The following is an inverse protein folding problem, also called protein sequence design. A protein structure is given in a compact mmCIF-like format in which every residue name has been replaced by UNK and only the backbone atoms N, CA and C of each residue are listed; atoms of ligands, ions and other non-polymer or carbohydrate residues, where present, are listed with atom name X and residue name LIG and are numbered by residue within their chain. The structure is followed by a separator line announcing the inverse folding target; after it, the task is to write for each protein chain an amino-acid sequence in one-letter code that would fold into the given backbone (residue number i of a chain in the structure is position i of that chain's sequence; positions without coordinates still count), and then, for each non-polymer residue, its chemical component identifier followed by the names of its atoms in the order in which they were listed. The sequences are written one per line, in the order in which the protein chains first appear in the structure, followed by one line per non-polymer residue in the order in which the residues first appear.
data_IF_354671493921
#
_entry.id   IF_354671493921
#
_cell.length_a   1.000
_cell.length_b   1.000
_cell.length_c   1.000
_cell.angle_alpha   90.00
_cell.angle_beta   90.00
_cell.angle_gamma   90.00
#
_symmetry.space_group_name_H-M   'P 1'
#
loop_
_entity.id
_entity.type
_entity.pdbx_description
1 polymer ?
#
# COMPACT_ATOMS: atom_id res chain seq x y z
N UNK A 1 -16.07 44.81 25.91
CA UNK A 1 -16.80 43.59 26.32
C UNK A 1 -17.87 42.91 25.55
N UNK A 2 -17.35 43.84 23.75
CA UNK A 2 -18.59 43.64 22.56
C UNK A 2 -17.84 42.36 21.84
N UNK A 3 -16.08 41.80 22.09
CA UNK A 3 -15.87 41.04 21.90
C UNK A 3 -16.39 39.51 21.89
N UNK A 4 -16.83 39.41 22.83
CA UNK A 4 -17.16 37.97 23.89
C UNK A 4 -18.48 37.83 23.04
N UNK A 5 -19.34 38.64 22.52
CA UNK A 5 -20.17 38.35 21.72
C UNK A 5 -20.64 37.58 20.37
N UNK A 6 -18.71 38.12 19.85
CA UNK A 6 -18.72 37.18 18.86
C UNK A 6 -17.51 36.05 18.96
N UNK A 7 -16.74 35.94 19.90
CA UNK A 7 -15.64 34.97 20.51
C UNK A 7 -16.47 33.95 20.72
N UNK A 8 -17.64 33.76 21.61
CA UNK A 8 -18.38 32.74 22.19
C UNK A 8 -18.72 32.01 21.30
N UNK A 9 -19.67 32.46 20.24
CA UNK A 9 -20.53 31.27 19.02
C UNK A 9 -19.36 30.94 18.23
N UNK A 10 -18.15 32.06 17.96
CA UNK A 10 -17.17 31.11 17.42
C UNK A 10 -16.60 30.14 17.38
N UNK A 11 -16.31 29.77 19.23
CA UNK A 11 -15.67 29.00 19.71
C UNK A 11 -16.76 28.16 19.78
N UNK A 12 -17.99 28.03 20.02
CA UNK A 12 -18.88 26.85 19.86
C UNK A 12 -19.03 26.31 18.25
N UNK A 13 -18.45 27.09 17.01
CA UNK A 13 -18.58 26.46 15.94
C UNK A 13 -17.56 25.71 15.75
N UNK A 14 -16.46 26.56 16.56
CA UNK A 14 -14.91 25.95 16.23
C UNK A 14 -15.12 24.36 17.37
N UNK A 15 -15.40 24.24 18.22
CA UNK A 15 -15.32 22.94 19.07
C UNK A 15 -16.43 22.33 18.24
N UNK A 16 -17.90 22.17 17.77
CA UNK A 16 -18.29 21.68 16.69
C UNK A 16 -17.54 20.79 15.60
N UNK A 17 -16.81 21.98 14.78
CA UNK A 17 -15.69 21.74 13.57
C UNK A 17 -14.95 20.82 14.08
N UNK A 18 -14.14 20.63 15.30
CA UNK A 18 -13.18 19.55 16.14
C UNK A 18 -14.09 18.08 16.30
N UNK A 19 -14.68 18.66 16.97
CA UNK A 19 -15.96 17.27 17.63
C UNK A 19 -15.88 16.51 16.21
N UNK A 20 -16.82 16.94 14.68
CA UNK A 20 -16.82 16.26 13.43
C UNK A 20 -15.75 15.65 12.69
N UNK A 21 -14.79 16.78 12.90
CA UNK A 21 -13.72 15.96 12.11
C UNK A 21 -13.02 15.01 13.22
N UNK A 22 -12.90 14.49 14.57
CA UNK A 22 -12.29 13.61 15.20
C UNK A 22 -13.28 12.74 15.31
N UNK A 23 -14.35 12.75 14.89
CA UNK A 23 -15.72 11.82 14.59
C UNK A 23 -15.12 11.10 13.21
N UNK A 24 -15.05 11.67 12.44
CA UNK A 24 -14.91 11.84 11.09
C UNK A 24 -13.57 10.30 10.71
N UNK A 25 -12.64 11.17 11.28
CA UNK A 25 -11.24 10.56 11.64
C UNK A 25 -11.28 9.02 12.51
N UNK A 26 -11.68 8.81 13.68
CA UNK A 26 -12.06 7.97 14.34
C UNK A 26 -13.09 7.04 13.48
N UNK A 27 -13.95 7.24 12.99
CA UNK A 27 -14.80 6.87 12.25
C UNK A 27 -14.18 5.78 10.58
N UNK A 28 -13.17 6.86 9.90
CA UNK A 28 -12.49 6.33 8.80
C UNK A 28 -11.63 5.66 8.77
N UNK A 29 -11.35 4.54 10.26
CA UNK A 29 -10.76 3.16 10.14
C UNK A 29 -9.49 2.92 10.13
N UNK A 30 -8.67 4.14 9.73
CA UNK A 30 -7.21 4.67 9.63
C UNK A 30 -6.51 3.96 10.84
N UNK A 31 -7.09 3.48 11.52
CA UNK A 31 -6.59 2.58 12.51
C UNK A 31 -6.71 0.86 12.18
N UNK A 32 -7.13 0.22 11.08
CA UNK A 32 -7.20 -0.77 10.79
C UNK A 32 -5.75 -1.06 9.63
N UNK A 33 -5.37 -0.28 8.77
CA UNK A 33 -4.02 -0.66 7.70
C UNK A 33 -3.07 -0.02 8.79
N UNK A 34 -2.77 -0.40 10.13
CA UNK A 34 -1.30 0.08 11.19
C UNK A 34 -0.23 -1.72 10.67
N UNK A 35 -1.47 -2.71 10.29
CA UNK A 35 -0.83 -3.72 10.13
C UNK A 35 -0.50 -4.18 8.97
N UNK A 36 -0.85 -3.54 7.67
CA UNK A 36 -0.26 -3.62 6.43
C UNK A 36 1.34 -3.48 6.03
N UNK A 37 1.75 -2.40 6.81
CA UNK A 37 2.81 -1.74 6.37
C UNK A 37 3.93 -2.65 7.50
N UNK A 38 3.60 -3.22 8.18
CA UNK A 38 4.66 -3.67 9.75
C UNK A 38 5.10 -5.44 8.91
N UNK A 39 3.99 -5.94 8.45
CA UNK A 39 4.16 -7.36 7.91
C UNK A 39 4.70 -7.16 6.59
N UNK A 40 5.32 -6.43 5.63
CA UNK A 40 5.73 -5.97 4.21
C UNK A 40 7.68 -5.96 4.77
N UNK A 41 7.77 -5.25 5.52
CA UNK A 41 9.33 -4.81 6.21
C UNK A 41 9.70 -5.80 6.92
N UNK A 42 8.83 -6.72 7.69
CA UNK A 42 9.72 -8.49 7.97
C UNK A 42 9.80 -9.79 7.30
N UNK A 43 8.96 -9.52 6.16
CA UNK A 43 9.12 -10.51 5.27
C UNK A 43 9.83 -10.44 3.46
N UNK A 44 10.39 -8.99 3.29
CA UNK A 44 11.21 -8.94 2.15
C UNK A 44 12.89 -9.28 1.83
N UNK A 45 13.01 -9.42 3.19
CA UNK A 45 14.70 -9.43 3.15
C UNK A 45 15.34 -10.78 3.10
N UNK A 46 14.58 -11.97 3.20
CA UNK A 46 14.93 -13.14 3.45
C UNK A 46 14.96 -14.63 2.50
N UNK A 47 14.47 -13.91 0.80
CA UNK A 47 14.53 -15.11 -0.41
C UNK A 47 15.25 -14.76 -0.93
N UNK A 48 16.49 -15.49 -0.93
CA UNK A 48 17.21 -14.93 -2.23
C UNK A 48 16.28 -15.12 -3.72
N UNK A 49 17.17 -14.27 -4.69
CA UNK A 49 16.60 -14.67 -5.76
C UNK A 49 16.88 -15.97 -6.20
N UNK A 50 16.13 -17.43 -6.57
CA UNK A 50 16.93 -17.84 -6.86
C UNK A 50 17.64 -18.54 -7.70
N UNK A 51 18.48 -18.04 -8.34
CA UNK A 51 19.24 -18.04 -9.56
C UNK A 51 19.04 -19.38 -10.14
N UNK A 52 17.74 -19.85 -11.13
CA UNK A 52 17.58 -20.62 -11.58
C UNK A 52 18.70 -20.63 -12.61
N UNK A 53 19.75 -21.62 -12.79
CA UNK A 53 20.38 -22.05 -13.90
C UNK A 53 19.92 -21.87 -15.45
N UNK A 54 20.51 -20.94 -16.32
CA UNK A 54 19.49 -20.98 -17.67
C UNK A 54 19.81 -22.36 -18.28
N UNK A 55 18.13 -22.79 -18.53
CA UNK A 55 17.79 -24.12 -18.85
C UNK A 55 18.85 -24.10 -20.15
N UNK A 56 19.26 -25.22 -20.43
CA UNK A 56 19.83 -25.24 -21.78
C UNK A 56 18.76 -25.32 -22.78
N UNK A 57 18.82 -24.48 -23.84
CA UNK A 57 18.20 -24.74 -24.99
C UNK A 57 17.94 -26.36 -25.47
N UNK A 58 16.95 -27.36 -24.97
CA UNK A 58 16.90 -28.42 -25.50
C UNK A 58 17.19 -28.13 -27.37
N UNK A 59 18.49 -28.51 -27.61
CA UNK A 59 18.93 -28.36 -29.23
C UNK A 59 18.12 -29.71 -29.63
N UNK A 60 17.01 -29.92 -29.35
CA UNK A 60 16.32 -30.60 -30.52
C UNK A 60 15.81 -30.17 -32.09
N UNK A 61 16.68 -30.06 -32.25
CA UNK A 61 16.79 -29.72 -33.88
C UNK A 61 17.62 -30.38 -34.23
N UNK A 62 18.02 -31.50 -34.51
CA UNK A 62 18.82 -32.51 -35.14
C UNK A 62 18.49 -31.87 -36.61
N UNK A 63 19.10 -31.73 -37.39
CA UNK A 63 19.50 -31.22 -38.99
C UNK A 63 19.23 -32.75 -39.47
N UNK A 64 17.90 -32.69 -40.24
CA UNK A 64 17.11 -33.79 -41.22
C UNK A 64 18.21 -33.19 -42.43
N UNK A 65 18.59 -34.07 -42.83
CA UNK A 65 19.67 -33.88 -44.43
C UNK A 65 17.95 -33.86 -45.34
N UNK A 66 18.84 -33.32 -46.67
CA UNK A 66 17.12 -33.23 -47.50
C UNK A 66 17.03 -34.69 -48.39
N UNK A 67 15.80 -35.17 -47.85
CA UNK A 67 15.46 -36.08 -49.25
C UNK A 67 14.16 -35.25 -50.12
N UNK A 68 15.36 -35.45 -51.32
CA UNK A 68 14.23 -35.55 -52.86
C UNK A 68 15.14 -36.40 -53.84
N UNK A 69 14.24 -37.03 -54.08
CA UNK A 69 14.85 -38.45 -54.94
C UNK A 69 15.00 -37.86 -56.54
#
# INVERSE_FOLDING_TARGET
MESLYLLIPLSIVLAFVIGACFWWATRSGQFDDLEGPAHRILMDDDTPPQDSPPSPPSADGAGRPPRTP
#
